data_IF_989640553168
#
_entry.id   IF_989640553168
#
_cell.length_a   1.000
_cell.length_b   1.000
_cell.length_c   1.000
_cell.angle_alpha   90.00
_cell.angle_beta   90.00
_cell.angle_gamma   90.00
#
_symmetry.space_group_name_H-M   'P 1'
#
loop_
_entity.id
_entity.type
_entity.pdbx_description
1 polymer ?
#
# COMPACT_ATOMS: atom_id res chain seq x y z
N UNK A 1 -14.58 -10.58 9.18
CA UNK A 1 -14.56 -9.49 8.82
C UNK A 1 -12.93 -8.84 8.78
N UNK A 2 -12.79 -7.67 8.44
CA UNK A 2 -11.49 -7.11 7.80
C UNK A 2 -11.08 -5.76 8.15
N UNK A 3 -10.09 -5.10 7.65
CA UNK A 3 -10.12 -3.95 8.28
C UNK A 3 -9.35 -2.92 6.83
N UNK A 4 -10.16 -2.13 6.28
CA UNK A 4 -9.24 -1.09 5.69
C UNK A 4 -8.74 0.06 6.47
N UNK A 5 -7.17 -0.12 5.62
CA UNK A 5 -6.34 1.54 6.29
C UNK A 5 -6.33 1.85 5.20
N UNK A 6 -6.04 3.65 5.83
CA UNK A 6 -5.51 4.66 5.16
C UNK A 6 -4.68 5.68 5.58
N UNK A 7 -3.89 5.93 5.17
CA UNK A 7 -2.84 7.21 5.75
C UNK A 7 -3.23 8.52 4.71
N UNK A 8 -3.87 9.35 5.70
CA UNK A 8 -3.84 11.08 5.22
C UNK A 8 -2.98 11.66 5.87
N UNK A 9 -2.01 12.34 5.01
CA UNK A 9 -1.34 13.65 5.09
C UNK A 9 -1.92 14.92 5.14
N UNK A 10 -1.11 15.37 7.07
CA UNK A 10 -1.83 16.71 7.31
C UNK A 10 -0.11 17.25 7.33
N UNK A 11 -0.30 18.49 6.54
CA UNK A 11 0.66 19.16 6.15
C UNK A 11 1.08 20.14 7.37
N UNK A 12 2.00 20.38 8.36
CA UNK A 12 2.29 21.66 9.28
C UNK A 12 2.73 22.67 8.23
N UNK A 13 2.43 24.22 8.19
CA UNK A 13 2.70 25.37 7.62
C UNK A 13 2.96 25.87 8.80
N UNK A 14 4.99 25.63 8.51
CA UNK A 14 5.76 26.47 8.95
C UNK A 14 6.33 27.73 9.06
N UNK A 15 5.26 28.40 8.23
CA UNK A 15 5.42 29.93 6.79
C UNK A 15 6.83 29.63 6.31
N UNK A 16 7.47 28.48 5.41
CA UNK A 16 8.83 28.13 4.20
C UNK A 16 8.90 29.93 3.63
N UNK A 17 8.00 30.91 3.50
CA UNK A 17 8.04 32.36 2.89
C UNK A 17 8.56 33.19 3.65
N UNK A 18 8.43 33.02 4.70
CA UNK A 18 8.33 34.41 6.26
C UNK A 18 9.07 33.77 7.25
N UNK A 19 10.49 33.90 6.99
CA UNK A 19 11.91 33.53 7.54
C UNK A 19 11.52 34.55 9.38
N UNK A 20 10.08 33.81 9.81
CA UNK A 20 9.87 34.86 11.02
C UNK A 20 10.83 33.71 12.12
N UNK A 21 11.52 34.20 13.10
CA UNK A 21 12.44 33.74 13.94
C UNK A 21 11.16 32.91 15.00
N UNK A 22 10.00 33.29 14.81
CA UNK A 22 8.78 32.48 15.51
C UNK A 22 8.59 30.92 15.19
N UNK A 23 8.74 31.31 13.71
CA UNK A 23 8.78 29.19 12.83
C UNK A 23 9.60 28.77 12.69
N UNK A 24 11.18 29.22 12.95
CA UNK A 24 12.10 28.59 13.02
C UNK A 24 12.15 27.80 14.49
N UNK A 25 11.69 28.60 15.33
CA UNK A 25 12.00 28.08 16.80
C UNK A 25 10.86 26.79 16.65
N UNK A 26 9.33 27.05 16.43
CA UNK A 26 8.48 25.67 16.25
C UNK A 26 9.12 24.65 15.60
N UNK A 27 9.88 24.62 14.44
CA UNK A 27 10.72 24.02 14.15
C UNK A 27 11.54 23.28 14.99
N UNK A 28 12.40 23.90 15.58
CA UNK A 28 13.10 23.32 16.42
C UNK A 28 12.72 22.58 17.49
N UNK A 29 11.36 23.10 18.24
CA UNK A 29 10.73 22.13 18.60
C UNK A 29 10.42 20.81 18.92
N UNK A 30 10.13 21.08 17.28
CA UNK A 30 9.86 19.50 17.01
C UNK A 30 10.90 18.64 16.62
N UNK A 31 12.16 18.79 16.55
CA UNK A 31 12.48 18.79 16.11
C UNK A 31 13.49 17.62 17.15
N UNK A 32 13.49 18.71 18.16
CA UNK A 32 14.05 18.56 19.89
C UNK A 32 13.29 17.28 20.86
N UNK A 33 11.99 17.22 20.28
CA UNK A 33 10.62 16.25 20.24
C UNK A 33 11.09 15.14 19.80
N UNK A 34 11.26 14.80 18.59
CA UNK A 34 11.61 13.89 17.88
C UNK A 34 12.66 13.37 18.16
N UNK A 35 13.64 14.00 18.60
CA UNK A 35 15.15 13.40 18.76
C UNK A 35 14.98 12.79 20.39
N UNK A 36 14.44 13.17 21.21
CA UNK A 36 14.36 13.26 22.57
C UNK A 36 13.50 12.17 22.65
N UNK A 37 12.65 11.63 21.99
CA UNK A 37 11.45 10.23 21.50
C UNK A 37 12.10 9.48 20.86
N UNK A 38 12.75 9.88 20.28
CA UNK A 38 14.04 8.43 19.08
C UNK A 38 15.14 8.17 20.19
N UNK A 39 15.79 8.82 21.16
CA UNK A 39 16.19 8.46 22.66
C UNK A 39 15.62 7.10 23.37
N UNK A 40 14.67 7.82 23.70
CA UNK A 40 13.46 7.05 25.02
C UNK A 40 12.83 5.80 24.14
N UNK A 41 12.78 5.68 22.40
CA UNK A 41 12.63 4.53 21.79
C UNK A 41 13.33 3.23 21.85
N UNK A 42 14.93 4.21 21.63
CA UNK A 42 16.06 3.38 21.82
C UNK A 42 16.58 2.66 23.42
N UNK A 43 15.99 3.23 24.24
CA UNK A 43 16.29 2.70 25.47
C UNK A 43 14.92 1.48 25.51
N UNK A 44 13.88 1.43 24.99
CA UNK A 44 12.78 0.66 25.05
C UNK A 44 13.28 -1.00 24.24
N UNK A 45 13.64 -0.39 22.93
CA UNK A 45 14.04 -1.63 21.97
C UNK A 45 15.32 -1.92 23.06
N UNK A 46 15.92 -1.41 23.13
CA UNK A 46 17.27 -2.43 24.28
C UNK A 46 16.62 -2.91 25.32
N UNK A 47 15.61 -2.39 26.28
CA UNK A 47 15.20 -3.09 27.47
C UNK A 47 14.66 -4.61 26.76
N UNK A 48 13.51 -4.38 25.92
CA UNK A 48 12.84 -5.62 25.01
C UNK A 48 13.64 -6.50 24.48
N UNK A 49 14.87 -6.01 24.19
CA UNK A 49 15.98 -6.99 23.58
C UNK A 49 16.89 -8.03 24.55
N UNK A 50 16.38 -6.82 26.31
CA UNK A 50 17.02 -7.93 27.38
C UNK A 50 16.16 -8.94 27.52
N UNK A 51 14.92 -9.02 27.37
CA UNK A 51 13.92 -9.56 27.79
C UNK A 51 13.35 -10.33 26.49
N UNK A 52 14.19 -11.33 25.83
CA UNK A 52 13.61 -11.40 24.35
C UNK A 52 12.34 -12.53 24.57
N UNK A 53 12.42 -13.42 26.01
CA UNK A 53 11.31 -14.73 26.16
C UNK A 53 9.90 -13.78 26.87
N UNK A 54 10.00 -12.26 27.35
CA UNK A 54 8.33 -11.84 27.22
C UNK A 54 7.91 -11.41 26.62
N UNK A 55 8.53 -10.66 25.34
CA UNK A 55 8.30 -10.97 23.85
C UNK A 55 7.28 -11.80 23.31
N UNK A 56 7.58 -13.00 23.43
CA UNK A 56 7.76 -14.39 23.01
C UNK A 56 6.61 -15.05 23.70
N UNK A 57 6.28 -14.39 24.70
CA UNK A 57 4.91 -15.31 26.26
C UNK A 57 3.71 -15.03 25.62
N UNK A 58 3.47 -16.57 25.54
CA UNK A 58 2.01 -16.71 25.74
C UNK A 58 1.17 -16.87 26.79
N UNK A 59 -0.06 -16.69 26.72
CA UNK A 59 -0.93 -16.31 27.67
C UNK A 59 -2.33 -17.22 27.50
N UNK A 60 -2.78 -17.95 27.95
CA UNK A 60 -3.99 -18.56 28.10
C UNK A 60 -4.92 -17.53 28.16
N UNK A 61 -5.58 -17.80 27.19
CA UNK A 61 -7.22 -16.54 27.77
C UNK A 61 -8.53 -17.67 27.27
N UNK A 62 -9.96 -17.34 28.18
CA UNK A 62 -10.61 -17.55 27.59
C UNK A 62 -11.64 -17.31 26.09
N UNK A 63 -11.87 -17.67 25.33
CA UNK A 63 -12.65 -17.28 24.32
C UNK A 63 -14.32 -16.92 24.62
N UNK A 64 -14.80 -15.39 24.50
CA UNK A 64 -15.92 -15.10 24.68
C UNK A 64 -17.26 -16.22 23.93
N UNK A 65 -16.53 -16.84 23.00
CA UNK A 65 -17.80 -17.01 21.51
C UNK A 65 -17.90 -18.66 21.79
N UNK A 66 -17.05 -18.88 22.39
CA UNK A 66 -16.90 -20.81 22.53
C UNK A 66 -16.27 -21.22 24.23
N UNK A 67 -16.32 -20.15 24.92
CA UNK A 67 -15.94 -20.71 26.39
C UNK A 67 -14.59 -21.53 26.46
N UNK A 68 -14.05 -21.51 25.26
CA UNK A 68 -12.41 -22.59 25.17
C UNK A 68 -11.29 -21.76 25.50
N UNK A 69 -10.83 -22.53 26.37
CA UNK A 69 -9.10 -22.08 26.99
C UNK A 69 -8.37 -22.10 25.72
N UNK A 70 -8.01 -20.75 25.08
CA UNK A 70 -6.84 -20.91 24.03
C UNK A 70 -5.50 -19.65 24.41
N UNK A 71 -4.79 -20.25 23.76
CA UNK A 71 -3.24 -19.32 23.94
C UNK A 71 -3.03 -18.58 22.84
N UNK A 72 -2.28 -17.28 22.77
CA UNK A 72 -2.25 -15.98 22.04
C UNK A 72 -0.91 -15.59 22.68
N UNK A 73 0.36 -14.89 22.10
CA UNK A 73 0.66 -14.07 22.32
C UNK A 73 0.49 -13.00 23.03
N UNK A 74 1.37 -12.63 23.99
CA UNK A 74 1.02 -11.64 24.63
C UNK A 74 0.62 -10.30 24.32
N UNK A 75 -0.75 -9.35 24.45
CA UNK A 75 -0.53 -8.44 23.40
C UNK A 75 0.63 -6.91 23.72
N UNK A 76 0.68 -6.00 22.76
CA UNK A 76 1.13 -4.88 22.71
C UNK A 76 0.42 -3.53 24.23
N UNK A 77 -0.66 -4.11 24.62
CA UNK A 77 -0.65 -3.20 25.98
C UNK A 77 -0.41 -3.91 27.12
N UNK A 78 -0.51 -5.51 27.40
CA UNK A 78 0.16 -5.86 28.58
C UNK A 78 1.77 -5.86 28.52
N UNK A 79 2.43 -6.13 27.79
CA UNK A 79 3.85 -5.33 27.47
C UNK A 79 3.81 -4.19 27.85
N UNK A 80 3.29 -3.48 27.10
CA UNK A 80 3.19 -1.90 27.99
C UNK A 80 3.41 -1.77 29.28
N UNK A 81 2.23 -2.16 29.95
CA UNK A 81 1.99 -2.12 31.42
C UNK A 81 3.48 -3.11 32.28
N UNK A 82 3.45 -4.17 31.65
CA UNK A 82 4.87 -4.81 32.21
C UNK A 82 6.14 -3.84 32.29
N UNK A 83 6.36 -3.13 30.79
CA UNK A 83 7.33 -2.23 31.12
C UNK A 83 7.48 -1.06 31.86
N UNK A 84 6.46 -0.78 31.77
CA UNK A 84 5.65 0.46 32.53
C UNK A 84 6.54 -0.13 33.92
N UNK A 85 5.91 -1.09 34.85
CA UNK A 85 5.70 -1.40 35.90
C UNK A 85 8.12 -1.74 36.42
N UNK A 86 8.63 -2.13 35.17
CA UNK A 86 9.91 -2.25 35.35
C UNK A 86 10.84 -0.99 35.38
N UNK A 87 10.11 -0.14 34.70
CA UNK A 87 11.07 1.28 34.39
C UNK A 87 10.61 2.15 34.68
N UNK A 88 9.42 2.85 35.49
CA UNK A 88 8.98 3.56 36.25
C UNK A 88 8.31 3.38 37.46
N UNK A 89 8.64 3.93 38.53
CA UNK A 89 8.17 3.73 40.06
C UNK A 89 7.31 4.31 40.02
N UNK A 90 5.81 3.49 40.43
CA UNK A 90 4.86 3.60 40.62
C UNK A 90 3.88 3.43 42.31
N UNK A 91 2.65 3.18 42.80
CA UNK A 91 2.36 2.73 43.78
C UNK A 91 2.38 1.72 43.86
N UNK A 92 2.59 0.67 42.77
CA UNK A 92 2.39 -0.41 42.86
C UNK A 92 3.70 -0.98 42.55
N UNK A 93 4.70 -0.26 41.45
CA UNK A 93 6.24 -1.02 41.82
C UNK A 93 6.75 0.43 42.10
N UNK A 94 7.42 0.96 43.39
CA UNK A 94 7.89 2.27 43.73
C UNK A 94 9.45 2.00 43.40
N UNK A 95 10.29 1.08 43.37
CA UNK A 95 11.50 0.73 43.01
C UNK A 95 11.75 0.22 41.30
N UNK A 96 11.92 0.90 40.37
CA UNK A 96 12.34 0.17 39.17
C UNK A 96 13.43 -0.37 39.28
N UNK A 97 13.39 -1.54 37.74
CA UNK A 97 14.57 -1.63 38.06
C UNK A 97 16.10 -0.43 37.83
N UNK A 98 17.33 -0.97 38.45
CA UNK A 98 18.36 0.55 38.57
C UNK A 98 18.99 0.64 37.33
N UNK A 99 19.33 -0.53 36.07
CA UNK A 99 19.83 -0.87 35.41
C UNK A 99 18.87 0.27 34.24
N UNK A 100 17.75 0.22 34.56
CA UNK A 100 16.44 0.24 33.60
C UNK A 100 15.33 1.52 34.16
N UNK A 101 15.98 2.61 34.77
CA UNK A 101 15.41 3.64 35.21
C UNK A 101 14.54 5.02 34.27
N UNK A 102 13.76 4.33 33.86
CA UNK A 102 13.46 5.47 32.48
C UNK A 102 13.75 6.31 33.12
N UNK A 103 13.01 7.38 34.24
CA UNK A 103 12.81 8.92 34.97
C UNK A 103 14.14 9.32 35.05
N UNK A 104 15.00 8.82 35.44
CA UNK A 104 16.13 8.96 35.39
C UNK A 104 16.75 9.71 34.34
N UNK A 105 16.48 9.11 32.81
CA UNK A 105 16.95 9.23 31.72
C UNK A 105 16.04 10.42 30.76
N UNK A 106 14.81 10.36 31.11
CA UNK A 106 13.95 11.36 30.68
C UNK A 106 13.13 11.60 31.28
N UNK A 107 13.14 12.62 32.55
CA UNK A 107 12.24 13.25 33.18
C UNK A 107 11.24 14.04 32.78
N UNK A 108 10.60 13.95 33.30
CA UNK A 108 9.23 15.10 33.04
C UNK A 108 8.49 14.55 31.66
N UNK A 109 8.94 13.19 31.25
CA UNK A 109 8.19 12.83 29.89
C UNK A 109 6.42 12.82 29.70
N UNK A 110 6.04 13.52 29.00
CA UNK A 110 4.43 13.26 29.27
C UNK A 110 4.07 11.53 29.13
N UNK A 111 3.16 11.31 30.04
CA UNK A 111 2.96 9.53 29.73
C UNK A 111 2.39 9.20 28.41
N UNK A 112 1.88 9.87 27.89
CA UNK A 112 0.96 9.80 26.38
C UNK A 112 2.53 9.32 25.59
N UNK A 113 3.24 10.49 25.26
CA UNK A 113 4.99 9.96 24.73
C UNK A 113 5.60 8.79 25.18
N UNK A 114 5.98 8.54 26.45
CA UNK A 114 6.20 6.94 26.79
C UNK A 114 5.32 6.67 26.45
N UNK A 115 4.10 5.68 26.83
CA UNK A 115 3.50 4.97 26.07
C UNK A 115 3.30 4.37 24.73
N UNK A 116 3.80 5.95 23.84
CA UNK A 116 3.55 5.95 22.10
C UNK A 116 4.96 5.15 21.83
N UNK A 117 6.75 5.37 22.99
CA UNK A 117 7.21 5.03 22.26
C UNK A 117 8.04 3.11 22.83
N UNK A 118 7.22 2.76 23.83
CA UNK A 118 7.16 1.56 24.39
C UNK A 118 6.25 1.02 23.49
N UNK A 119 5.29 1.30 22.78
CA UNK A 119 5.06 0.58 21.73
C UNK A 119 5.08 0.53 19.80
N UNK A 120 6.16 1.61 20.06
CA UNK A 120 6.96 1.48 19.14
C UNK A 120 8.19 0.55 18.76
N UNK A 121 8.86 0.89 20.31
CA UNK A 121 9.49 -0.44 20.50
C UNK A 121 9.33 -1.90 21.05
N UNK A 122 8.36 -2.03 21.01
CA UNK A 122 7.95 -3.47 21.24
C UNK A 122 7.61 -3.97 19.87
N UNK A 123 7.04 -3.10 18.74
CA UNK A 123 7.28 -3.74 17.24
C UNK A 123 8.35 -3.92 16.45
N UNK A 124 8.97 -2.43 16.60
CA UNK A 124 10.70 -2.62 16.68
C UNK A 124 11.37 -4.20 16.71
N UNK A 125 11.41 -4.30 18.23
CA UNK A 125 12.18 -5.26 18.86
C UNK A 125 11.90 -6.40 18.34
N UNK A 126 10.47 -6.80 17.81
CA UNK A 126 9.48 -7.99 17.41
C UNK A 126 10.14 -8.50 16.03
N UNK A 127 9.75 -7.42 15.05
CA UNK A 127 10.42 -7.45 13.47
C UNK A 127 11.64 -7.50 13.58
N UNK A 128 12.99 -7.06 14.64
CA UNK A 128 14.79 -7.22 15.11
C UNK A 128 14.65 -8.90 14.70
N UNK A 129 13.97 -9.14 16.00
CA UNK A 129 13.90 -11.02 16.65
C UNK A 129 13.60 -11.67 15.58
N UNK A 130 11.94 -11.24 14.84
CA UNK A 130 11.62 -12.47 13.63
C UNK A 130 12.97 -12.48 12.63
N UNK A 131 13.03 -11.02 12.36
CA UNK A 131 13.99 -10.94 11.05
C UNK A 131 15.19 -11.52 11.26
N UNK A 132 16.13 -11.58 12.35
CA UNK A 132 17.25 -12.44 13.14
C UNK A 132 16.98 -13.90 12.75
N UNK A 133 15.46 -14.44 13.47
CA UNK A 133 15.73 -15.81 13.02
C UNK A 133 15.13 -16.54 11.97
N UNK A 134 14.38 -15.31 10.65
CA UNK A 134 14.69 -15.75 9.68
C UNK A 134 15.99 -15.91 8.85
N UNK A 135 16.92 -14.78 9.37
CA UNK A 135 18.30 -15.08 8.73
C UNK A 135 18.92 -16.11 8.85
N UNK A 136 19.05 -16.47 10.24
CA UNK A 136 19.69 -17.85 10.77
C UNK A 136 18.96 -19.04 10.08
N UNK A 137 17.46 -19.11 10.05
CA UNK A 137 17.03 -20.34 9.40
C UNK A 137 17.24 -20.50 7.78
N UNK A 138 17.92 -19.29 7.34
CA UNK A 138 17.95 -19.04 5.86
C UNK A 138 19.30 -19.67 5.64
N UNK A 139 20.46 -20.26 6.46
CA UNK A 139 21.59 -20.33 6.33
C UNK A 139 22.73 -18.87 5.95
N UNK A 140 22.03 -18.31 6.48
CA UNK A 140 23.11 -16.26 6.40
C UNK A 140 23.33 -15.89 5.45
N UNK A 141 22.38 -16.87 4.20
CA UNK A 141 22.72 -16.10 2.46
C UNK A 141 22.48 -14.59 2.43
N UNK A 142 22.03 -13.69 3.03
CA UNK A 142 22.01 -12.24 3.17
C UNK A 142 23.04 -11.87 4.14
N UNK A 143 22.81 -10.43 4.20
CA UNK A 143 23.63 -9.50 5.26
C UNK A 143 22.66 -9.64 6.73
N UNK A 144 23.44 -9.97 7.81
CA UNK A 144 22.79 -9.55 8.98
C UNK A 144 21.91 -8.32 8.99
N UNK A 145 20.49 -8.82 9.69
CA UNK A 145 19.72 -7.56 10.29
C UNK A 145 20.15 -6.52 10.26
N UNK A 146 20.06 -4.85 10.65
CA UNK A 146 20.51 -4.35 11.19
C UNK A 146 19.90 -3.84 12.31
N UNK A 147 20.76 -3.69 13.38
CA UNK A 147 20.11 -2.91 15.25
C UNK A 147 18.36 -1.99 14.15
N UNK A 148 17.55 -2.06 15.23
CA UNK A 148 16.65 -0.71 15.04
C UNK A 148 16.90 0.94 15.10
N UNK A 149 17.11 1.31 14.39
CA UNK A 149 17.85 2.61 14.15
C UNK A 149 17.06 3.46 14.68
N UNK A 150 17.33 4.58 14.38
CA UNK A 150 16.17 6.10 14.78
C UNK A 150 15.30 6.53 13.80
N UNK A 151 13.75 6.37 13.65
CA UNK A 151 12.99 6.86 13.17
C UNK A 151 12.89 8.51 12.51
N UNK A 152 13.31 8.95 13.40
CA UNK A 152 12.49 10.43 13.47
C UNK A 152 10.62 11.07 12.99
N UNK A 153 10.10 9.60 13.41
CA UNK A 153 9.02 9.80 13.04
C UNK A 153 8.28 9.46 14.26
N UNK A 154 8.17 9.78 15.28
CA UNK A 154 7.42 9.16 16.59
C UNK A 154 5.92 9.60 16.18
N UNK A 155 4.95 8.52 17.15
CA UNK A 155 3.89 8.57 16.93
C UNK A 155 3.23 9.75 18.42
N UNK A 156 2.24 10.66 18.01
CA UNK A 156 1.86 11.62 18.58
C UNK A 156 0.41 10.96 19.52
N UNK A 157 0.05 10.39 20.88
CA UNK A 157 -1.13 10.00 21.37
C UNK A 157 -1.81 10.89 22.07
N UNK A 158 -3.48 10.43 22.13
CA UNK A 158 -4.42 11.84 22.58
C UNK A 158 -3.39 11.74 24.26
N UNK A 159 -3.92 13.17 24.56
CA UNK A 159 -2.77 13.76 25.62
C UNK A 159 -1.60 14.35 25.35
N UNK A 160 -1.01 14.32 24.30
CA UNK A 160 -0.35 15.26 23.89
C UNK A 160 -0.32 15.64 22.14
N UNK A 161 -1.42 15.34 21.60
CA UNK A 161 -1.96 15.79 20.44
C UNK A 161 -3.68 16.16 20.60
N UNK A 162 -3.78 17.27 19.76
CA UNK A 162 -5.38 17.98 20.04
C UNK A 162 -5.36 18.28 18.29
N UNK A 163 -6.00 18.28 17.25
CA UNK A 163 -6.57 18.77 16.32
C UNK A 163 -7.99 19.54 16.60
N UNK A 164 -7.42 21.10 16.93
CA UNK A 164 -8.71 22.23 16.57
C UNK A 164 -9.19 22.93 15.57
N UNK A 165 -10.26 22.16 15.27
CA UNK A 165 -11.01 22.88 13.79
C UNK A 165 -11.56 24.18 14.11
N UNK A 166 -11.74 25.05 13.77
CA UNK A 166 -12.53 26.18 13.14
C UNK A 166 -13.68 25.44 12.50
N UNK A 167 -14.53 25.40 12.45
CA UNK A 167 -16.30 25.09 12.33
C UNK A 167 -16.89 26.31 11.36
N UNK A 168 -16.48 27.14 11.11
CA UNK A 168 -17.09 28.45 10.55
C UNK A 168 -15.84 28.95 9.59
N UNK A 169 -14.29 28.56 9.36
CA UNK A 169 -13.26 28.46 8.52
C UNK A 169 -11.84 27.22 8.64
N UNK A 170 -12.03 26.93 8.60
CA UNK A 170 -11.43 25.08 8.06
C UNK A 170 -10.38 25.45 7.60
N UNK A 171 -9.79 27.22 7.28
CA UNK A 171 -8.34 27.65 6.77
C UNK A 171 -7.50 27.86 8.35
N UNK A 172 -8.21 28.22 9.50
CA UNK A 172 -7.86 27.98 10.31
C UNK A 172 -8.28 26.97 11.53
N UNK A 173 -7.55 25.90 10.86
CA UNK A 173 -7.34 24.87 11.61
C UNK A 173 -5.84 24.52 12.18
N UNK A 174 -5.52 24.23 13.38
CA UNK A 174 -4.53 24.01 13.99
C UNK A 174 -4.02 22.81 15.15
N UNK A 175 -2.89 22.31 14.91
CA UNK A 175 -2.65 20.98 15.49
C UNK A 175 -1.81 21.45 16.61
N UNK A 176 -2.45 21.07 17.48
CA UNK A 176 -2.20 21.68 19.16
C UNK A 176 -1.13 20.31 19.46
N UNK A 177 0.13 20.56 19.81
CA UNK A 177 0.87 19.50 20.56
C UNK A 177 1.67 19.96 21.32
N UNK A 178 2.16 18.61 22.19
CA UNK A 178 2.95 19.08 23.39
C UNK A 178 4.41 18.97 22.51
N UNK A 179 5.31 19.66 22.72
CA UNK A 179 6.50 19.76 22.43
C UNK A 179 7.87 19.90 23.44
N UNK A 180 8.46 18.78 23.23
CA UNK A 180 10.26 19.72 24.24
C UNK A 180 10.70 20.84 23.68
N UNK A 181 10.75 21.93 24.50
CA UNK A 181 11.46 23.22 24.26
C UNK A 181 12.96 23.32 24.26
N UNK A 182 13.67 22.25 24.52
CA UNK A 182 14.63 22.45 25.22
C UNK A 182 15.03 21.99 26.81
N UNK A 183 13.84 22.52 27.85
CA UNK A 183 14.35 22.58 29.22
C UNK A 183 12.80 21.98 29.73
N UNK A 184 11.23 22.04 29.06
CA UNK A 184 10.37 21.83 29.51
C UNK A 184 9.12 21.75 28.43
N UNK A 185 8.12 20.63 28.66
CA UNK A 185 7.33 20.07 27.76
C UNK A 185 6.24 20.73 27.80
N UNK A 186 5.56 21.85 26.78
CA UNK A 186 4.64 22.70 26.33
C UNK A 186 4.03 22.78 25.31
N UNK A 187 2.64 22.93 25.60
CA UNK A 187 1.60 23.46 23.88
C UNK A 187 1.98 24.27 23.55
N UNK A 188 2.15 24.15 22.11
CA UNK A 188 2.02 24.79 21.03
C UNK A 188 1.46 24.25 20.01
N UNK A 189 0.69 25.55 19.45
CA UNK A 189 -0.36 25.81 17.88
C UNK A 189 0.39 25.28 16.89
N UNK A 190 0.46 24.66 15.43
CA UNK A 190 0.83 24.43 14.41
C UNK A 190 -0.29 24.56 13.48
N UNK A 191 -0.17 26.06 12.59
CA UNK A 191 -1.32 25.66 11.18
C UNK A 191 -1.29 24.71 10.71
N UNK A 192 -2.22 24.18 10.21
CA UNK A 192 -2.41 23.22 9.43
C UNK A 192 -3.37 23.34 8.23
N UNK A 193 -3.06 22.78 6.75
CA UNK A 193 -4.13 22.68 5.74
C UNK A 193 -4.81 21.23 5.72
N UNK A 194 -6.16 21.31 6.16
CA UNK A 194 -6.90 19.91 5.79
C UNK A 194 -7.23 20.29 4.44
N UNK A 195 -6.75 18.93 3.59
CA UNK A 195 -7.42 18.24 2.48
C UNK A 195 -8.45 17.94 2.64
N UNK A 196 -9.57 18.23 1.32
CA UNK A 196 -10.37 17.71 1.15
C UNK A 196 -11.22 16.40 1.42
N UNK A 197 -10.15 15.23 0.99
CA UNK A 197 -10.20 13.89 1.13
C UNK A 197 -10.07 14.02 2.93
N UNK A 198 -9.57 15.03 3.71
CA UNK A 198 -9.56 14.28 5.38
C UNK A 198 -10.61 14.78 5.60
N UNK A 199 -11.11 16.05 5.26
CA UNK A 199 -12.10 16.24 5.40
C UNK A 199 -13.61 15.46 5.73
N UNK A 200 -13.45 14.32 4.16
CA UNK A 200 -14.35 13.50 4.07
C UNK A 200 -14.68 12.63 4.66
N UNK A 201 -13.42 12.28 5.17
CA UNK A 201 -13.11 11.01 6.34
C UNK A 201 -13.35 11.29 7.84
N UNK A 202 -12.89 12.51 8.25
CA UNK A 202 -13.40 12.72 9.41
C UNK A 202 -15.23 13.12 9.52
N UNK A 203 -15.62 13.34 8.75
CA UNK A 203 -16.97 13.45 8.43
C UNK A 203 -17.87 12.23 8.19
N UNK A 204 -16.72 10.90 7.64
CA UNK A 204 -17.71 9.64 7.77
C UNK A 204 -17.68 9.04 8.99
N UNK A 205 -18.28 8.71 10.11
CA UNK A 205 -18.72 7.80 10.81
C UNK A 205 -17.82 6.28 10.66
N UNK A 206 -17.88 5.91 9.81
CA UNK A 206 -17.45 4.53 9.46
C UNK A 206 -15.82 4.67 9.12
N UNK A 207 -14.88 5.51 9.49
CA UNK A 207 -13.40 5.53 9.26
C UNK A 207 -13.47 6.18 11.13
N UNK A 208 -12.79 5.31 11.45
CA UNK A 208 -12.15 5.59 13.23
C UNK A 208 -10.70 6.32 12.87
N UNK A 209 -10.15 7.40 12.98
CA UNK A 209 -9.23 7.87 13.11
C UNK A 209 -8.15 7.47 14.73
N UNK A 210 -6.99 7.25 14.31
CA UNK A 210 -5.68 6.88 15.09
C UNK A 210 -4.84 7.92 15.08
N UNK A 211 -4.27 7.79 16.07
CA UNK A 211 -3.15 8.78 16.15
C UNK A 211 -2.30 8.90 15.62
N UNK A 212 -1.97 10.23 15.28
CA UNK A 212 -0.37 10.53 14.37
C UNK A 212 0.31 10.29 14.58
N UNK A 213 1.15 10.12 13.03
CA UNK A 213 2.58 10.38 13.68
C UNK A 213 2.90 11.43 12.89
N UNK A 214 3.73 11.84 13.19
CA UNK A 214 4.87 13.09 13.04
C UNK A 214 6.05 12.68 12.36
N UNK A 215 5.95 13.87 11.07
CA UNK A 215 6.96 13.17 9.70
C UNK A 215 7.89 14.41 9.69
N UNK A 216 8.58 14.18 10.11
CA UNK A 216 10.23 15.30 9.26
C UNK A 216 10.92 14.88 8.67
N UNK A 217 11.12 15.78 7.65
CA UNK A 217 11.71 15.48 5.87
C UNK A 217 12.30 16.91 5.62
N UNK A 218 13.42 16.85 5.36
CA UNK A 218 14.51 18.35 5.33
C UNK A 218 13.49 19.70 5.98
N UNK A 219 13.18 20.52 5.25
CA UNK A 219 12.56 21.43 5.79
C UNK A 219 10.56 21.39 6.01
N UNK A 220 10.11 19.94 5.54
CA UNK A 220 9.02 20.21 5.53
C UNK A 220 8.61 18.98 7.06
N UNK A 221 7.73 19.75 7.90
CA UNK A 221 6.80 18.78 8.44
C UNK A 221 4.85 18.12 8.58
N UNK A 222 4.81 17.24 8.82
CA UNK A 222 3.40 17.08 8.76
C UNK A 222 2.92 15.77 9.95
N UNK A 223 1.53 15.75 10.21
CA UNK A 223 1.40 14.20 10.79
C UNK A 223 0.40 13.24 9.92
N UNK A 224 0.70 12.39 9.87
CA UNK A 224 0.42 11.31 8.98
C UNK A 224 -0.67 10.16 9.87
N UNK A 225 -1.91 10.33 9.80
CA UNK A 225 -3.18 10.12 10.28
C UNK A 225 -3.18 8.84 9.69
N UNK A 226 -3.36 7.27 9.93
CA UNK A 226 -3.96 5.82 10.22
C UNK A 226 -5.53 6.47 10.51
N UNK A 227 -6.22 5.77 9.33
CA UNK A 227 -7.57 5.86 9.30
C UNK A 227 -8.13 4.72 9.01
N UNK A 228 -9.21 4.05 9.73
CA UNK A 228 -9.63 2.23 9.60
C UNK A 228 -10.76 2.19 9.50
N UNK A 229 -11.42 1.45 9.00
CA UNK A 229 -12.57 1.10 8.25
C UNK A 229 -13.21 -0.51 8.18
N UNK A 230 -13.50 -0.77 9.30
CA UNK A 230 -14.33 -2.19 9.48
C UNK A 230 -15.20 -2.28 8.11
N UNK A 231 -14.53 -4.03 7.40
CA UNK A 231 -14.95 -3.92 6.31
C UNK A 231 -16.10 -5.31 6.23
N UNK A 232 -16.98 -5.63 5.72
CA UNK A 232 -17.73 -6.86 5.67
C UNK A 232 -18.03 -6.80 4.43
N UNK A 233 -16.47 -8.20 3.40
CA UNK A 233 -16.66 -8.42 2.29
C UNK A 233 -17.71 -10.70 2.76
N UNK A 234 -18.36 -10.46 1.44
CA UNK A 234 -19.04 -11.39 1.09
C UNK A 234 -18.16 -12.51 1.05
N UNK A 235 -18.24 -13.42 1.35
CA UNK A 235 -17.12 -14.75 0.62
C UNK A 235 -16.94 -14.90 -0.70
N UNK A 236 -16.00 -15.35 -1.32
CA UNK A 236 -15.91 -15.70 -3.19
C UNK A 236 -17.18 -16.53 -3.25
N UNK A 237 -17.32 -17.91 -2.06
CA UNK A 237 -18.21 -18.89 -2.89
C UNK A 237 -19.45 -18.55 -2.50
N UNK A 238 -19.69 -17.79 -1.05
CA UNK A 238 -21.13 -17.25 -1.19
C UNK A 238 -21.61 -16.87 -2.26
N UNK A 239 -20.71 -15.39 -2.52
CA UNK A 239 -20.80 -14.62 -3.85
C UNK A 239 -21.43 -15.49 -4.87
N UNK A 240 -20.32 -16.36 -5.82
CA UNK A 240 -20.82 -17.45 -6.57
C UNK A 240 -22.16 -17.87 -6.58
N UNK A 241 -22.92 -18.09 -5.53
CA UNK A 241 -23.99 -18.95 -5.54
C UNK A 241 -25.45 -17.80 -5.70
N UNK A 242 -25.05 -16.61 -6.23
CA UNK A 242 -26.03 -15.48 -6.27
C UNK A 242 -26.25 -15.15 -7.91
N UNK A 243 -27.30 -16.34 -8.31
CA UNK A 243 -27.61 -16.35 -9.93
C UNK A 243 -27.20 -14.95 -10.40
N UNK A 244 -28.05 -13.67 -9.95
CA UNK A 244 -27.87 -12.33 -10.35
C UNK A 244 -26.36 -11.23 -9.84
N UNK A 245 -25.35 -12.55 -9.68
CA UNK A 245 -23.94 -11.79 -9.24
C UNK A 245 -23.77 -10.86 -10.54
N UNK A 246 -23.10 -9.32 -9.64
CA UNK A 246 -22.69 -8.70 -10.82
C UNK A 246 -21.19 -8.73 -10.54
N UNK A 247 -20.27 -9.31 -11.82
CA UNK A 247 -19.19 -9.34 -12.05
C UNK A 247 -18.46 -8.17 -12.89
N UNK A 248 -17.43 -7.77 -12.50
CA UNK A 248 -16.68 -6.41 -13.06
C UNK A 248 -15.08 -7.09 -13.38
N UNK A 249 -14.72 -7.42 -14.52
CA UNK A 249 -13.36 -7.97 -15.14
C UNK A 249 -12.52 -6.68 -15.78
N UNK A 250 -11.72 -6.97 -15.79
CA UNK A 250 -10.29 -5.63 -15.76
C UNK A 250 -9.23 -6.42 -16.50
N UNK A 251 -8.95 -6.28 -17.88
CA UNK A 251 -7.65 -6.53 -18.62
C UNK A 251 -6.71 -5.08 -18.34
N UNK A 252 -5.97 -5.40 -18.03
CA UNK A 252 -4.58 -4.16 -18.08
C UNK A 252 -3.73 -4.67 -18.95
N UNK A 253 -3.77 -3.33 -19.58
CA UNK A 253 -3.04 -3.04 -21.34
C UNK A 253 -2.10 -2.10 -21.08
N UNK A 254 -0.76 -1.75 -22.29
CA UNK A 254 -0.01 -0.48 -22.77
C UNK A 254 -0.79 0.22 -22.79
N UNK A 255 -1.69 0.34 -24.04
CA UNK A 255 -2.37 1.16 -25.27
C UNK A 255 -3.80 1.51 -23.88
N UNK A 256 -4.52 0.93 -23.92
CA UNK A 256 -5.74 0.85 -22.79
C UNK A 256 -5.10 0.53 -21.47
N UNK A 257 -5.21 1.44 -20.82
CA UNK A 257 -4.29 1.09 -19.14
C UNK A 257 -5.41 0.25 -18.97
N UNK A 258 -6.92 -0.01 -18.74
CA UNK A 258 -7.88 -1.07 -18.45
C UNK A 258 -8.78 -1.22 -19.56
N UNK A 259 -9.55 -2.01 -19.85
CA UNK A 259 -10.28 -2.48 -20.54
C UNK A 259 -11.13 -3.21 -19.64
N UNK A 260 -12.52 -2.51 -18.66
CA UNK A 260 -13.44 -2.85 -17.71
C UNK A 260 -14.67 -3.24 -18.45
N UNK A 261 -15.22 -4.94 -18.11
CA UNK A 261 -16.31 -4.85 -18.62
C UNK A 261 -17.36 -5.44 -17.58
N UNK A 262 -18.74 -4.89 -17.24
CA UNK A 262 -19.56 -5.60 -16.19
C UNK A 262 -20.67 -6.38 -16.81
N UNK A 263 -20.57 -7.77 -16.06
CA UNK A 263 -21.45 -8.82 -16.69
C UNK A 263 -22.69 -9.20 -15.50
N UNK A 264 -23.70 -8.94 -16.05
CA UNK A 264 -24.93 -9.63 -15.38
C UNK A 264 -25.95 -10.19 -16.06
N UNK A 265 -26.15 -11.70 -15.19
CA UNK A 265 -27.37 -12.50 -15.73
C UNK A 265 -26.73 -13.06 -17.95
N UNK A 266 -25.36 -13.37 -17.55
CA UNK A 266 -24.93 -13.88 -18.79
C UNK A 266 -24.50 -12.60 -19.60
N UNK A 267 -24.98 -12.00 -19.74
CA UNK A 267 -24.67 -10.50 -20.32
C UNK A 267 -23.77 -9.20 -20.24
N UNK A 268 -22.99 -8.77 -20.92
CA UNK A 268 -22.42 -7.75 -20.97
C UNK A 268 -23.09 -6.25 -20.87
N UNK A 269 -23.34 -5.59 -19.98
CA UNK A 269 -24.09 -4.62 -19.60
C UNK A 269 -23.48 -3.18 -19.70
N UNK A 270 -22.01 -3.44 -19.71
CA UNK A 270 -21.20 -2.14 -19.74
C UNK A 270 -19.79 -2.40 -20.14
N UNK A 271 -19.37 -1.36 -20.84
CA UNK A 271 -17.73 -1.58 -20.94
C UNK A 271 -17.17 -0.34 -21.01
N UNK A 272 -15.98 0.09 -20.25
CA UNK A 272 -15.06 1.00 -20.36
C UNK A 272 -13.72 0.79 -20.53
N UNK A 273 -13.15 2.12 -21.29
CA UNK A 273 -11.85 1.80 -22.38
C UNK A 273 -11.06 3.31 -21.88
N UNK A 274 -10.14 2.71 -20.21
CA UNK A 274 -9.14 3.61 -19.56
C UNK A 274 -8.07 3.63 -20.54
N UNK A 275 -7.88 5.04 -21.46
CA UNK A 275 -6.60 5.13 -22.04
C UNK A 275 -5.73 5.60 -21.56
N UNK A 276 -4.41 5.73 -22.00
CA UNK A 276 -3.38 6.08 -21.55
C UNK A 276 -3.25 7.53 -22.13
N UNK A 277 -3.95 8.26 -22.70
CA UNK A 277 -3.55 9.53 -23.26
C UNK A 277 -2.16 9.45 -23.69
N UNK A 278 -1.29 9.53 -24.28
CA UNK A 278 -0.08 9.73 -24.90
C UNK A 278 0.94 9.65 -23.05
N UNK A 279 0.16 9.01 -22.31
CA UNK A 279 1.19 8.56 -21.64
C UNK A 279 2.96 7.63 -21.46
N UNK A 280 2.68 6.73 -22.74
CA UNK A 280 3.98 5.95 -22.76
C UNK A 280 4.77 6.78 -23.63
N UNK A 281 4.04 7.72 -24.50
CA UNK A 281 5.23 8.41 -25.38
C UNK A 281 5.65 9.79 -24.67
N UNK A 282 5.40 10.10 -23.29
CA UNK A 282 6.09 11.14 -22.29
C UNK A 282 6.46 10.59 -21.47
N UNK A 283 6.68 9.03 -20.94
CA UNK A 283 7.82 8.56 -20.21
C UNK A 283 8.71 8.00 -21.30
N UNK A 284 8.69 8.13 -22.13
CA UNK A 284 9.45 7.25 -23.41
C UNK A 284 10.32 8.92 -23.59
N UNK A 285 10.19 10.13 -23.64
CA UNK A 285 10.87 11.34 -23.53
C UNK A 285 11.68 11.53 -22.72
N UNK A 286 11.02 11.36 -21.51
CA UNK A 286 11.54 11.34 -20.08
C UNK A 286 12.87 10.32 -19.93
N UNK A 287 12.81 9.07 -20.52
CA UNK A 287 13.75 8.04 -20.47
C UNK A 287 15.16 8.57 -21.22
N UNK A 288 14.75 9.06 -22.54
CA UNK A 288 15.74 9.42 -23.40
C UNK A 288 16.75 10.30 -23.05
N UNK A 289 15.87 11.53 -22.47
CA UNK A 289 16.78 12.55 -21.74
C UNK A 289 17.45 11.73 -20.24
N UNK A 290 16.83 11.00 -19.72
CA UNK A 290 17.72 10.43 -18.88
C UNK A 290 19.06 9.70 -19.30
N UNK A 291 18.49 9.13 -20.25
CA UNK A 291 19.86 8.09 -20.89
C UNK A 291 20.78 8.98 -21.32
N UNK A 292 20.74 10.04 -22.40
CA UNK A 292 21.26 11.06 -23.12
C UNK A 292 22.44 12.10 -21.54
N UNK A 293 21.79 12.16 -20.53
CA UNK A 293 22.24 12.61 -19.51
C UNK A 293 23.47 11.73 -18.76
N UNK A 294 22.56 10.10 -18.63
CA UNK A 294 24.12 9.08 -17.85
C UNK A 294 24.93 8.95 -19.46
N UNK A 295 24.68 8.71 -20.36
CA UNK A 295 25.56 8.80 -21.55
C UNK A 295 26.80 9.67 -21.08
N UNK A 296 26.11 10.66 -20.96
CA UNK A 296 27.54 12.46 -21.17
C UNK A 296 28.24 12.49 -19.70
N UNK A 297 27.77 11.87 -18.92
CA UNK A 297 28.43 11.53 -17.40
C UNK A 297 29.08 10.46 -17.14
N UNK A 298 29.13 9.77 -18.23
CA UNK A 298 29.65 8.12 -18.11
C UNK A 298 29.06 7.21 -17.21
N UNK A 299 29.82 6.39 -16.53
CA UNK A 299 29.58 5.55 -15.91
C UNK A 299 29.20 6.23 -14.09
N UNK A 300 28.16 5.91 -14.09
CA UNK A 300 27.39 6.14 -12.71
C UNK A 300 27.83 5.33 -11.37
N UNK A 301 28.59 6.25 -10.67
CA UNK A 301 29.16 5.21 -9.16
C UNK A 301 28.01 4.78 -8.90
N UNK A 302 28.60 4.36 -8.03
CA UNK A 302 27.22 3.44 -7.13
C UNK A 302 26.86 4.18 -5.84
N UNK A 303 25.65 4.24 -5.60
CA UNK A 303 24.98 5.19 -4.51
C UNK A 303 25.36 6.72 -5.20
N UNK A 304 25.33 7.22 -6.59
CA UNK A 304 25.33 8.30 -6.87
C UNK A 304 23.65 8.29 -7.67
N UNK A 305 22.75 9.23 -7.05
CA UNK A 305 21.62 9.84 -7.52
C UNK A 305 21.42 10.34 -8.63
N UNK A 306 21.95 10.26 -9.63
CA UNK A 306 22.35 11.46 -10.87
C UNK A 306 20.39 11.10 -11.40
N UNK A 307 20.34 12.52 -12.05
CA UNK A 307 18.84 12.14 -12.64
C UNK A 307 17.70 12.53 -11.84
N UNK A 308 18.09 12.57 -10.46
CA UNK A 308 17.10 12.37 -9.38
C UNK A 308 15.81 13.13 -9.62
N UNK A 309 15.65 14.34 -9.55
CA UNK A 309 14.38 14.97 -10.83
C UNK A 309 13.75 14.40 -11.87
N UNK A 310 14.12 13.97 -12.68
CA UNK A 310 13.16 13.12 -13.85
C UNK A 310 13.20 11.78 -13.84
N UNK A 311 13.69 11.23 -12.81
CA UNK A 311 13.18 10.26 -12.25
C UNK A 311 12.11 10.08 -10.82
N UNK A 312 11.99 11.31 -10.77
CA UNK A 312 10.73 11.54 -9.62
C UNK A 312 9.59 11.77 -10.43
N UNK A 313 10.05 12.93 -11.76
CA UNK A 313 9.20 13.33 -12.58
C UNK A 313 8.67 11.90 -13.30
N UNK A 314 8.86 11.29 -13.56
CA UNK A 314 8.52 9.69 -14.18
C UNK A 314 7.64 9.19 -13.20
N UNK A 315 8.11 8.31 -12.14
CA UNK A 315 7.10 8.00 -10.90
C UNK A 315 6.01 8.24 -10.67
N UNK A 316 6.10 10.02 -10.42
CA UNK A 316 4.91 10.63 -10.25
C UNK A 316 3.61 10.45 -11.42
N UNK A 317 4.28 10.79 -12.85
CA UNK A 317 3.40 10.48 -13.85
C UNK A 317 2.97 8.83 -13.90
N UNK A 318 3.41 8.14 -13.58
CA UNK A 318 3.42 6.43 -13.04
C UNK A 318 2.54 6.27 -12.17
N UNK A 319 2.56 7.06 -10.90
CA UNK A 319 1.74 6.57 -10.10
C UNK A 319 0.42 7.85 -10.68
N UNK A 320 0.22 8.46 -11.06
CA UNK A 320 -1.25 9.81 -11.03
C UNK A 320 -1.88 8.55 -11.92
N UNK A 321 -1.53 8.00 -13.31
CA UNK A 321 -1.83 7.15 -14.32
C UNK A 321 -2.54 5.94 -13.74
N UNK A 322 -1.78 5.39 -12.52
CA UNK A 322 -2.16 4.23 -11.86
C UNK A 322 -3.75 4.69 -10.80
N UNK A 323 -3.29 5.67 -10.45
CA UNK A 323 -4.67 6.23 -9.55
C UNK A 323 -5.76 6.40 -10.24
N UNK A 324 -5.32 7.22 -11.33
CA UNK A 324 -6.56 7.40 -12.00
C UNK A 324 -7.18 6.01 -12.29
N UNK A 325 -6.41 5.28 -12.72
CA UNK A 325 -7.02 4.05 -13.95
C UNK A 325 -7.35 3.07 -12.80
N UNK A 326 -6.79 3.13 -11.69
CA UNK A 326 -8.11 2.21 -10.30
C UNK A 326 -9.12 3.09 -9.66
N UNK A 327 -9.53 3.94 -9.97
CA UNK A 327 -10.08 5.15 -9.48
C UNK A 327 -11.53 4.65 -10.43
N UNK A 328 -11.07 4.93 -11.96
CA UNK A 328 -11.96 4.69 -12.27
C UNK A 328 -12.70 2.76 -12.77
N UNK A 329 -11.77 2.10 -12.21
CA UNK A 329 -12.06 0.65 -11.91
C UNK A 329 -12.81 0.47 -10.76
N UNK A 330 -12.78 0.98 -9.60
CA UNK A 330 -13.49 1.21 -8.04
C UNK A 330 -15.03 1.70 -8.72
N UNK A 331 -15.13 3.37 -9.16
CA UNK A 331 -16.10 4.24 -9.69
C UNK A 331 -17.16 2.92 -10.16
N UNK A 332 -16.86 2.56 -10.59
CA UNK A 332 -17.49 1.25 -11.46
C UNK A 332 -18.26 0.11 -10.61
N UNK A 333 -16.99 -0.31 -9.68
CA UNK A 333 -17.91 -1.14 -8.69
C UNK A 333 -18.67 -0.51 -7.91
N UNK A 334 -18.67 0.85 -7.77
CA UNK A 334 -19.62 1.44 -6.94
C UNK A 334 -20.79 1.61 -7.23
N UNK A 335 -21.38 1.15 -8.59
CA UNK A 335 -22.08 1.74 -9.47
C UNK A 335 -23.17 0.38 -8.98
N UNK A 336 -22.43 -0.82 -8.99
CA UNK A 336 -22.94 -2.16 -8.59
C UNK A 336 -22.21 -2.60 -7.35
N UNK A 337 -23.66 -2.15 -5.90
CA UNK A 337 -23.26 -2.86 -4.62
C UNK A 337 -23.02 -4.44 -4.96
N UNK A 338 -22.11 -4.90 -3.90
CA UNK A 338 -22.11 -6.66 -3.91
C UNK A 338 -21.59 -7.11 -5.05
N UNK A 339 -20.78 -6.39 -6.51
CA UNK A 339 -20.13 -6.95 -7.51
C UNK A 339 -18.98 -7.48 -6.49
N UNK A 340 -18.72 -8.55 -7.78
CA UNK A 340 -16.79 -8.85 -7.80
C UNK A 340 -15.93 -8.55 -8.57
N UNK A 341 -14.46 -8.18 -8.10
CA UNK A 341 -13.81 -7.14 -9.17
C UNK A 341 -13.19 -8.72 -9.70
N UNK A 342 -13.10 -8.58 -10.83
CA UNK A 342 -12.10 -10.01 -11.38
C UNK A 342 -10.71 -9.24 -12.01
N UNK A 343 -9.45 -9.63 -12.21
CA UNK A 343 -8.42 -9.30 -12.46
C UNK A 343 -7.89 -10.68 -12.91
N UNK A 344 -6.96 -10.47 -14.41
CA UNK A 344 -6.08 -12.05 -14.27
C UNK A 344 -4.61 -11.98 -13.48
N UNK A 345 -4.61 -13.12 -12.97
CA UNK A 345 -3.08 -13.17 -11.81
C UNK A 345 -1.98 -12.91 -12.89
N UNK A 346 -1.52 -11.64 -11.79
CA UNK A 346 -0.45 -11.36 -13.27
C UNK A 346 0.81 -11.73 -12.20
N UNK A 347 1.74 -12.55 -12.78
CA UNK A 347 2.87 -13.20 -12.83
C UNK A 347 4.17 -12.15 -12.68
N UNK A 348 5.11 -12.01 -12.07
CA UNK A 348 6.19 -11.01 -12.01
C UNK A 348 6.63 -11.78 -12.91
N UNK A 349 7.37 -11.31 -13.84
CA UNK A 349 7.93 -11.29 -15.49
C UNK A 349 9.25 -11.26 -14.68
N UNK A 350 10.03 -12.39 -14.82
CA UNK A 350 11.28 -12.71 -14.18
C UNK A 350 12.19 -12.31 -15.36
N UNK A 351 13.57 -11.63 -14.81
CA UNK A 351 14.57 -11.37 -15.91
C UNK A 351 14.96 -12.64 -17.20
N UNK A 352 14.91 -13.77 -16.75
CA UNK A 352 15.06 -15.20 -17.81
C UNK A 352 13.98 -14.77 -18.90
N UNK A 353 12.98 -14.32 -18.23
CA UNK A 353 11.48 -14.48 -19.52
C UNK A 353 11.59 -13.41 -20.45
N UNK A 354 12.63 -12.24 -20.49
CA UNK A 354 12.47 -11.26 -21.02
C UNK A 354 12.81 -11.44 -22.64
N UNK A 355 11.80 -10.40 -23.31
CA UNK A 355 12.21 -10.52 -24.93
C UNK A 355 13.38 -10.36 -25.32
N UNK A 356 14.42 -10.97 -26.15
CA UNK A 356 15.36 -9.92 -27.53
C UNK A 356 15.30 -8.84 -27.72
N UNK A 357 14.17 -8.30 -28.09
CA UNK A 357 13.37 -6.79 -28.68
C UNK A 357 13.43 -5.88 -26.80
N UNK A 358 14.72 -5.39 -26.77
CA UNK A 358 15.48 -4.15 -25.96
C UNK A 358 13.99 -3.41 -25.78
N UNK A 359 13.28 -2.59 -27.24
CA UNK A 359 11.43 -1.98 -27.18
C UNK A 359 10.58 -2.51 -26.68
N UNK A 360 10.79 -3.97 -26.40
CA UNK A 360 9.40 -4.63 -26.22
C UNK A 360 9.93 -4.51 -23.95
N UNK A 361 10.87 -5.14 -24.11
CA UNK A 361 11.41 -5.21 -22.81
C UNK A 361 11.18 -4.29 -21.82
N UNK A 362 11.30 -3.00 -22.54
CA UNK A 362 11.27 -1.61 -21.42
C UNK A 362 10.26 -1.26 -21.76
N UNK A 363 9.11 -1.60 -22.55
CA UNK A 363 7.53 -1.38 -22.71
C UNK A 363 6.80 -1.91 -21.67
N UNK A 364 7.07 -3.43 -21.13
CA UNK A 364 6.91 -4.72 -20.25
C UNK A 364 7.94 -4.17 -18.83
N UNK A 365 8.48 -3.63 -19.23
CA UNK A 365 9.17 -2.65 -17.49
C UNK A 365 8.48 -1.60 -16.72
N UNK A 366 8.19 -0.75 -18.23
CA UNK A 366 7.12 0.34 -17.91
C UNK A 366 5.79 -0.09 -17.69
N UNK A 367 4.94 -1.59 -17.59
CA UNK A 367 3.61 -1.39 -17.27
C UNK A 367 3.43 -1.29 -15.83
N UNK A 368 2.13 -1.00 -16.07
CA UNK A 368 0.98 0.36 -14.17
C UNK A 368 0.88 -1.32 -13.90
N UNK A 369 0.61 -2.12 -14.75
CA UNK A 369 -0.26 -3.15 -14.30
C UNK A 369 -0.23 -3.66 -12.77
N UNK A 370 1.06 -3.88 -11.91
CA UNK A 370 1.15 -4.22 -10.64
C UNK A 370 0.42 -2.93 -9.64
N UNK A 371 1.04 -1.84 -10.49
CA UNK A 371 0.59 -0.97 -9.50
C UNK A 371 -1.20 -0.27 -9.45
N UNK A 372 -1.29 -0.04 -10.84
CA UNK A 372 -3.13 -0.52 -10.71
C UNK A 372 -4.09 -1.36 -10.17
N UNK A 373 -3.83 -2.97 -9.92
CA UNK A 373 -4.04 -3.70 -9.46
C UNK A 373 -4.12 -3.53 -8.32
N UNK A 374 -2.64 -3.90 -7.49
CA UNK A 374 -2.89 -2.79 -6.20
C UNK A 374 -3.79 -2.42 -5.29
N UNK A 375 -3.89 -1.19 -6.15
CA UNK A 375 -4.48 0.22 -5.98
C UNK A 375 -6.09 -0.25 -5.90
N UNK A 376 -6.68 -0.48 -7.03
CA UNK A 376 -7.96 -0.87 -7.57
C UNK A 376 -8.04 -1.98 -6.40
N UNK A 377 -7.75 -3.25 -5.87
CA UNK A 377 -7.61 -4.26 -4.76
C UNK A 377 -8.05 -3.27 -3.54
N UNK A 378 -6.96 -2.82 -3.07
CA UNK A 378 -7.43 -1.49 -1.98
C UNK A 378 -8.27 -0.80 -2.09
N UNK A 379 -8.56 -0.24 -2.92
CA UNK A 379 -9.97 0.91 -3.17
C UNK A 379 -11.27 -0.68 -3.13
N UNK A 380 -11.36 -1.08 -3.65
CA UNK A 380 -12.27 -2.05 -3.92
C UNK A 380 -12.80 -2.72 -2.38
N UNK A 381 -11.60 -3.47 -1.88
CA UNK A 381 -11.94 -3.78 -0.39
C UNK A 381 -12.15 -2.71 0.23
N UNK A 382 -12.04 -1.39 0.64
CA UNK A 382 -12.41 -0.19 1.34
C UNK A 382 -13.80 -0.11 1.28
N UNK A 383 -14.65 -0.18 -0.20
CA UNK A 383 -15.24 0.07 -0.51
C UNK A 383 -16.58 -1.68 -0.54
N UNK A 384 -16.29 -2.52 0.20
CA UNK A 384 -16.65 -3.96 0.93
C UNK A 384 -16.63 -4.68 -0.79
N UNK A 385 -15.98 -4.66 -1.35
CA UNK A 385 -16.13 -5.36 -2.81
C UNK A 385 -15.11 -6.52 -2.93
N UNK A 386 -15.14 -7.41 -2.98
CA UNK A 386 -14.62 -8.66 -2.81
C UNK A 386 -13.91 -8.66 -4.51
N UNK A 387 -12.60 -8.85 -4.41
CA UNK A 387 -11.67 -9.02 -5.28
C UNK A 387 -11.14 -10.49 -5.30
N UNK A 388 -11.33 -11.21 -6.63
CA UNK A 388 -10.58 -12.53 -7.42
C UNK A 388 -9.55 -12.42 -8.48
N UNK A 389 -8.55 -13.03 -8.40
CA UNK A 389 -7.64 -13.23 -9.32
C UNK A 389 -7.42 -14.80 -10.02
N UNK A 390 -8.13 -14.70 -11.22
CA UNK A 390 -8.18 -15.69 -12.43
C UNK A 390 -7.26 -15.79 -13.02
N UNK A 391 -7.15 -17.19 -13.10
CA UNK A 391 -6.00 -17.73 -14.25
C UNK A 391 -6.00 -17.28 -15.83
N UNK A 392 -4.78 -16.51 -16.14
CA UNK A 392 -4.82 -15.72 -17.04
C UNK A 392 -4.87 -16.32 -18.50
N UNK A 393 -4.40 -17.79 -18.72
CA UNK A 393 -4.08 -18.38 -19.80
C UNK A 393 -5.17 -18.54 -20.63
N UNK A 394 -4.67 -17.99 -21.94
CA UNK A 394 -5.49 -17.78 -22.86
C UNK A 394 -6.74 -16.82 -23.16
N UNK A 395 -7.10 -16.03 -21.96
CA UNK A 395 -7.79 -14.77 -21.99
C UNK A 395 -7.93 -14.05 -23.26
N UNK A 396 -6.43 -14.01 -24.17
CA UNK A 396 -6.26 -13.11 -24.93
C UNK A 396 -6.37 -13.98 -26.43
N UNK A 397 -6.14 -15.27 -26.42
CA UNK A 397 -6.01 -16.17 -27.31
C UNK A 397 -7.17 -16.94 -27.69
N UNK A 398 -8.53 -16.76 -27.03
CA UNK A 398 -9.77 -17.53 -27.40
C UNK A 398 -11.07 -16.34 -27.54
N UNK A 399 -12.24 -16.96 -28.28
CA UNK A 399 -13.14 -16.26 -28.73
C UNK A 399 -14.00 -16.69 -27.51
N UNK A 400 -14.17 -14.89 -26.98
CA UNK A 400 -15.13 -15.17 -26.03
C UNK A 400 -16.57 -15.50 -26.22
N UNK A 401 -16.91 -15.94 -27.69
CA UNK A 401 -18.45 -16.13 -28.33
C UNK A 401 -18.43 -17.57 -28.02
N UNK A 402 -17.42 -18.32 -28.90
CA UNK A 402 -17.61 -19.48 -28.96
C UNK A 402 -16.12 -20.09 -28.64
N UNK A 403 -15.44 -19.82 -27.74
CA UNK A 403 -14.14 -20.52 -26.91
C UNK A 403 -13.32 -20.93 -27.94
N UNK A 404 -13.39 -21.47 -29.52
CA UNK A 404 -12.38 -21.51 -30.48
C UNK A 404 -11.57 -20.39 -30.22
N UNK A 405 -10.10 -21.15 -30.46
CA UNK A 405 -9.02 -20.27 -31.08
C UNK A 405 -8.61 -19.33 -32.65
N UNK A 406 -8.88 -17.77 -31.95
CA UNK A 406 -8.90 -17.27 -32.45
C UNK A 406 -7.59 -16.02 -33.24
N UNK A 407 -7.40 -14.90 -33.79
CA UNK A 407 -6.18 -14.44 -34.03
C UNK A 407 -5.98 -12.85 -33.75
N UNK A 408 -4.80 -12.24 -33.33
CA UNK A 408 -4.80 -11.07 -33.18
C UNK A 408 -4.80 -10.32 -34.66
N UNK A 409 -4.92 -9.33 -34.77
CA UNK A 409 -4.88 -8.70 -36.44
C UNK A 409 -4.88 -7.22 -36.41
N UNK A 410 -4.52 -6.61 -37.40
CA UNK A 410 -4.28 -4.88 -37.34
C UNK A 410 -5.01 -4.77 -39.48
N UNK A 411 -5.34 -3.83 -39.51
CA UNK A 411 -6.07 -3.75 -40.79
C UNK A 411 -4.88 -2.47 -41.38
N UNK A 412 -4.37 -3.07 -42.95
CA UNK A 412 -3.40 -2.11 -43.53
C UNK A 412 -4.55 -2.19 -44.91
N UNK A 413 -5.39 -0.75 -45.44
CA UNK A 413 -5.76 -0.84 -45.87
C UNK A 413 -7.53 -1.08 -45.58
N UNK A 414 -7.51 -1.86 -46.19
CA UNK A 414 -8.62 -2.94 -46.49
C UNK A 414 -8.65 -4.18 -46.44
N UNK A 415 -7.12 -4.41 -45.54
CA UNK A 415 -6.61 -6.06 -45.86
C UNK A 415 -5.93 -6.44 -44.54
N UNK A 416 -6.46 -7.44 -43.92
CA UNK A 416 -6.49 -7.58 -42.81
C UNK A 416 -5.00 -8.58 -42.16
N UNK A 417 -4.37 -7.99 -41.55
CA UNK A 417 -2.79 -8.58 -41.39
C UNK A 417 -2.73 -9.32 -39.67
N UNK A 418 -2.51 -10.40 -40.04
CA UNK A 418 -1.98 -11.21 -38.55
C UNK A 418 -0.83 -10.45 -38.39
N UNK A 419 -1.33 -9.76 -36.59
CA UNK A 419 0.01 -9.41 -35.95
C UNK A 419 -0.37 -9.64 -34.50
N UNK A 420 0.55 -10.07 -33.85
CA UNK A 420 0.91 -10.80 -32.38
C UNK A 420 0.36 -9.91 -31.60
N UNK A 421 0.35 -8.31 -31.94
CA UNK A 421 0.13 -7.19 -30.57
C UNK A 421 -0.75 -6.29 -31.76
N UNK A 422 -2.04 -7.27 -32.38
CA UNK A 422 -3.19 -6.32 -32.91
C UNK A 422 -3.71 -5.58 -32.22
N UNK A 423 -4.42 -4.58 -32.62
CA UNK A 423 -5.85 -4.37 -31.70
C UNK A 423 -7.06 -5.23 -31.92
N UNK A 424 -7.20 -5.86 -32.77
CA UNK A 424 -8.62 -6.67 -33.06
C UNK A 424 -8.18 -7.98 -32.70
N UNK A 425 -9.41 -8.53 -32.26
CA UNK A 425 -9.08 -9.86 -32.20
C UNK A 425 -10.47 -10.56 -33.44
N UNK A 426 -10.52 -11.87 -34.52
CA UNK A 426 -10.99 -12.60 -35.04
C UNK A 426 -11.10 -13.45 -34.81
N UNK A 427 -11.94 -14.05 -34.84
CA UNK A 427 -12.40 -15.79 -34.96
C UNK A 427 -12.35 -16.22 -36.10
N UNK A 428 -11.74 -17.48 -36.29
CA UNK A 428 -12.27 -18.23 -37.90
C UNK A 428 -13.43 -19.04 -37.57
N UNK A 429 -14.16 -19.50 -36.29
CA UNK A 429 -14.66 -20.16 -36.70
C UNK A 429 -15.92 -19.86 -36.37
N UNK A 430 -16.37 -18.36 -35.93
CA UNK A 430 -17.87 -18.03 -35.29
C UNK A 430 -17.73 -16.42 -36.00
N UNK A 431 -16.69 -16.20 -36.74
CA UNK A 431 -16.64 -14.92 -37.48
C UNK A 431 -16.45 -13.69 -36.76
N UNK A 432 -16.60 -14.24 -35.75
CA UNK A 432 -16.73 -12.34 -34.29
C UNK A 432 -15.09 -11.78 -34.96
N UNK A 433 -15.36 -10.49 -34.96
CA UNK A 433 -14.57 -9.47 -34.96
C UNK A 433 -14.58 -8.42 -33.04
N UNK A 434 -13.83 -8.55 -32.80
CA UNK A 434 -14.10 -7.35 -31.49
C UNK A 434 -12.49 -6.56 -31.18
N UNK A 435 -12.57 -6.02 -30.55
CA UNK A 435 -11.50 -5.47 -29.85
C UNK A 435 -10.47 -6.31 -29.03
N UNK A 436 -9.35 -6.28 -29.08
CA UNK A 436 -8.31 -7.39 -28.62
C UNK A 436 -8.65 -7.51 -27.25
N UNK A 437 -8.75 -6.31 -26.65
CA UNK A 437 -8.47 -6.44 -25.08
C UNK A 437 -9.88 -6.21 -24.55
N UNK A 438 -11.15 -5.73 -24.97
CA UNK A 438 -12.42 -6.45 -24.92
C UNK A 438 -12.91 -7.77 -24.94
N UNK A 439 -12.45 -8.54 -25.90
CA UNK A 439 -12.58 -9.98 -26.08
C UNK A 439 -11.70 -10.37 -24.63
N UNK A 440 -10.46 -10.33 -24.26
CA UNK A 440 -9.90 -10.84 -23.40
C UNK A 440 -10.89 -10.15 -21.81
N UNK A 441 -11.03 -9.56 -21.80
CA UNK A 441 -11.93 -8.78 -20.69
C UNK A 441 -13.19 -9.49 -20.19
N UNK A 442 -13.43 -9.57 -21.64
CA UNK A 442 -14.54 -11.29 -21.72
C UNK A 442 -14.89 -12.35 -21.07
N UNK A 443 -13.42 -13.13 -21.57
CA UNK A 443 -12.58 -14.41 -21.01
C UNK A 443 -12.39 -14.07 -19.61
N UNK A 444 -11.91 -13.00 -18.64
CA UNK A 444 -11.65 -13.04 -17.69
C UNK A 444 -13.31 -12.97 -16.39
N UNK A 445 -14.52 -12.83 -17.99
CA UNK A 445 -15.71 -13.47 -16.39
C UNK A 445 -15.68 -15.10 -16.79
N UNK A 446 -15.27 -15.39 -18.21
CA UNK A 446 -15.45 -17.23 -18.46
C UNK A 446 -14.46 -17.30 -17.53
N UNK A 447 -13.44 -17.42 -17.25
CA UNK A 447 -12.42 -17.58 -16.66
C UNK A 447 -13.05 -17.95 -14.84
N UNK A 448 -13.70 -17.07 -14.52
CA UNK A 448 -14.46 -16.68 -13.17
C UNK A 448 -15.39 -17.85 -13.25
N UNK A 449 -16.54 -18.25 -13.79
CA UNK A 449 -17.27 -18.98 -13.82
C UNK A 449 -17.11 -20.55 -14.59
N UNK A 450 -15.61 -20.72 -15.29
CA UNK A 450 -14.91 -22.02 -15.70
C UNK A 450 -16.22 -22.01 -16.52
N UNK A 451 -16.88 -21.75 -17.45
CA UNK A 451 -17.48 -21.77 -18.66
C UNK A 451 -16.78 -22.30 -19.78
N UNK A 452 -17.14 -23.25 -20.90
CA UNK A 452 -17.17 -23.44 -22.21
C UNK A 452 -15.35 -24.11 -21.80
N UNK A 453 -14.64 -23.70 -22.98
CA UNK A 453 -13.10 -23.92 -22.98
C UNK A 453 -12.56 -24.04 -21.61
N UNK A 454 -12.98 -23.50 -20.83
CA UNK A 454 -12.11 -23.13 -19.52
C UNK A 454 -12.94 -24.30 -18.76
N UNK A 455 -13.43 -25.15 -19.01
CA UNK A 455 -13.53 -26.31 -18.03
C UNK A 455 -12.77 -27.86 -18.86
N UNK A 456 -12.11 -27.40 -19.47
CA UNK A 456 -11.39 -28.51 -20.30
C UNK A 456 -10.23 -28.50 -20.38
N UNK A 457 -9.76 -28.07 -19.02
CA UNK A 457 -7.71 -27.62 -19.02
C UNK A 457 -7.89 -28.77 -18.06
N UNK A 458 -6.98 -30.00 -18.99
CA UNK A 458 -6.03 -30.62 -18.17
C UNK A 458 -5.00 -29.75 -17.62
N UNK A 459 -4.08 -30.21 -16.52
CA UNK A 459 -3.17 -29.13 -16.12
C UNK A 459 -2.28 -30.36 -16.89
N UNK A 460 -1.21 -28.95 -17.39
CA UNK A 460 -0.29 -29.65 -18.34
C UNK A 460 0.89 -30.32 -17.50
N UNK A 461 1.01 -31.54 -18.20
CA UNK A 461 2.06 -32.38 -17.59
C UNK A 461 3.32 -31.46 -17.03
N UNK A 462 3.95 -31.89 -15.91
CA UNK A 462 5.13 -31.37 -15.00
C UNK A 462 6.04 -31.45 -16.08
N UNK A 463 6.72 -30.26 -16.45
CA UNK A 463 8.02 -29.98 -17.05
C UNK A 463 8.85 -30.71 -16.85
N UNK A 464 9.81 -31.70 -17.51
CA UNK A 464 10.90 -32.29 -17.29
C UNK A 464 12.01 -31.65 -17.23
N UNK A 465 12.51 -31.73 -15.88
CA UNK A 465 13.59 -30.83 -15.83
C UNK A 465 14.90 -31.33 -16.51
N UNK A 466 15.19 -30.63 -17.25
CA UNK A 466 15.99 -30.79 -18.11
C UNK A 466 17.31 -31.19 -17.05
N UNK A 467 18.03 -32.70 -17.52
CA UNK A 467 18.69 -33.11 -16.45
C UNK A 467 20.61 -31.96 -17.67
N UNK A 468 20.61 -30.97 -16.64
CA UNK A 468 21.97 -30.58 -17.05
C UNK A 468 23.30 -31.16 -17.09
#
# INVERSE_FOLDING_TARGET
MGQATRTTKLRIDLGERTQGAANTRKRAYLEETAKILDAARAFYVAFFLAYPEKLAERVTYVSDSDQQARERLISPNELLTWAESQTVATQEHPHPQPDWNFSERFADMPFPYRRSVIKDAIGKARSYLSNLANWRASGKKQGQPGFPGASNHPTVYEGAFALELDETDLRQTFARLKVYTGATWEWHHYPVKLSRYFQARLADPAWEQHSPRLILCGHAAALHFSQVKAVQAKKVKESKQDPHLVTVAVDLNVKNLAVITVRQDGNIIKTLFVRDHGLDQHRYQHMKRISKKQWLCGKAVKGEHSNRQLWRHVRQMNAAAAEKTSRAITEVCEQYPGCVLLFERLRKITRGEASKSRRLNRKQANQLRGQINARAREKAFAASTVTVEVNPHGTSQYCSRCGAKGERFSYSGRVRIKARWGKLFWCPHCRYEANADFNASVNVHHSFYQEGHWHRREKPPPKKKRRS
#
